data_IF_387753922139
#
_entry.id   IF_387753922139
#
_cell.length_a   1.000
_cell.length_b   1.000
_cell.length_c   1.000
_cell.angle_alpha   90.00
_cell.angle_beta   90.00
_cell.angle_gamma   90.00
#
_symmetry.space_group_name_H-M   'P 1'
#
loop_
_entity.id
_entity.type
_entity.pdbx_description
1 polymer ?
#
# COMPACT_ATOMS: atom_id res chain seq x y z
N UNK A 1 4.26 -5.22 -23.42
CA UNK A 1 5.12 -6.02 -22.61
C UNK A 1 4.81 -7.00 -22.31
N UNK A 2 6.00 -7.96 -23.04
CA UNK A 2 5.59 -9.68 -22.94
C UNK A 2 5.45 -9.99 -21.76
N UNK A 3 5.02 -11.21 -21.55
CA UNK A 3 5.08 -11.82 -20.12
C UNK A 3 6.61 -12.46 -19.25
N UNK A 4 7.36 -13.11 -20.48
CA UNK A 4 8.38 -13.31 -20.35
C UNK A 4 9.39 -11.90 -19.40
N UNK A 5 9.64 -10.63 -20.26
CA UNK A 5 10.15 -9.76 -20.02
C UNK A 5 9.64 -9.29 -18.71
N UNK A 6 8.34 -9.57 -18.25
CA UNK A 6 7.89 -8.66 -17.07
C UNK A 6 8.52 -9.85 -16.13
N UNK A 7 8.25 -11.02 -16.08
CA UNK A 7 8.88 -12.10 -15.27
C UNK A 7 10.46 -11.54 -15.01
N UNK A 8 11.18 -11.45 -15.84
CA UNK A 8 12.95 -11.05 -15.87
C UNK A 8 13.38 -10.18 -15.02
N UNK A 9 12.30 -9.00 -15.32
CA UNK A 9 12.41 -7.75 -14.37
C UNK A 9 11.64 -8.06 -12.85
N UNK A 10 10.68 -9.34 -12.72
CA UNK A 10 10.68 -9.41 -11.91
C UNK A 10 11.18 -10.02 -10.93
N UNK A 11 11.85 -10.91 -11.30
CA UNK A 11 13.08 -11.65 -10.99
C UNK A 11 14.51 -10.79 -10.33
N UNK A 12 15.07 -9.55 -11.21
CA UNK A 12 15.73 -8.46 -10.81
C UNK A 12 15.27 -7.84 -9.84
N UNK A 13 14.28 -7.64 -9.50
CA UNK A 13 13.55 -6.63 -8.16
C UNK A 13 13.80 -7.32 -7.05
N UNK A 14 13.15 -8.99 -7.13
CA UNK A 14 12.81 -9.76 -5.68
C UNK A 14 14.43 -9.89 -5.72
N UNK A 15 15.97 -10.16 -6.47
CA UNK A 15 16.99 -10.73 -6.21
C UNK A 15 17.66 -9.41 -5.16
N UNK A 16 16.83 -7.91 -5.70
CA UNK A 16 17.35 -6.80 -4.95
C UNK A 16 16.70 -6.83 -3.84
N UNK A 17 15.51 -6.94 -4.14
CA UNK A 17 14.53 -7.25 -2.04
C UNK A 17 14.93 -7.97 -1.56
N UNK A 18 15.57 -9.09 -1.70
CA UNK A 18 16.25 -9.99 -0.96
C UNK A 18 17.81 -9.59 -0.59
N UNK A 19 18.55 -9.14 -1.13
CA UNK A 19 19.12 -8.74 -0.68
C UNK A 19 19.73 -7.41 0.26
N UNK A 20 18.47 -6.34 -0.19
CA UNK A 20 18.67 -5.39 0.83
C UNK A 20 17.25 -5.98 2.27
N UNK A 21 16.66 -7.21 1.94
CA UNK A 21 15.86 -6.93 3.21
C UNK A 21 17.32 -8.39 4.46
N UNK A 22 17.86 -8.81 3.41
CA UNK A 22 19.20 -9.60 4.10
C UNK A 22 20.44 -8.58 5.10
N UNK A 23 20.21 -7.40 4.84
CA UNK A 23 21.17 -6.34 5.16
C UNK A 23 20.09 -5.73 6.38
N UNK A 24 18.91 -5.51 6.14
CA UNK A 24 17.89 -4.85 7.15
C UNK A 24 18.47 -5.76 8.49
N UNK A 25 18.20 -7.79 8.16
CA UNK A 25 17.80 -8.75 8.88
C UNK A 25 19.44 -8.38 9.63
N UNK A 26 20.28 -8.44 9.30
CA UNK A 26 21.66 -8.31 9.59
C UNK A 26 21.77 -7.17 11.16
N UNK A 27 21.49 -6.19 10.47
CA UNK A 27 21.76 -4.72 11.29
C UNK A 27 20.62 -5.00 12.67
N UNK A 28 19.69 -5.40 12.30
CA UNK A 28 18.64 -5.56 13.28
C UNK A 28 19.13 -6.88 14.48
N UNK A 29 19.81 -7.26 14.02
CA UNK A 29 20.28 -8.12 14.79
C UNK A 29 21.62 -8.31 15.57
N UNK A 30 22.08 -6.53 15.20
CA UNK A 30 23.09 -6.21 15.97
C UNK A 30 22.52 -5.52 17.60
N UNK A 31 23.27 -5.58 18.48
CA UNK A 31 23.34 -5.27 19.99
C UNK A 31 23.18 -4.09 19.66
N UNK A 32 23.70 -2.73 18.77
CA UNK A 32 23.22 -1.41 18.80
C UNK A 32 22.83 -1.60 17.03
N UNK A 33 21.79 -0.94 16.77
CA UNK A 33 21.61 -1.62 15.26
C UNK A 33 22.03 0.16 14.64
N UNK A 34 22.28 0.49 13.91
CA UNK A 34 22.83 1.72 12.89
C UNK A 34 21.03 2.14 12.82
N UNK A 35 20.31 3.71 13.45
CA UNK A 35 19.38 3.63 12.71
C UNK A 35 19.24 4.45 11.64
N UNK A 36 19.98 5.42 11.14
CA UNK A 36 20.16 5.48 9.66
C UNK A 36 20.82 4.86 8.51
N UNK A 37 21.15 3.69 9.08
CA UNK A 37 21.27 2.47 7.96
C UNK A 37 19.93 1.17 7.95
N UNK A 38 19.28 1.40 8.87
CA UNK A 38 17.95 1.03 8.73
C UNK A 38 16.67 1.50 8.04
N UNK A 39 16.87 3.00 8.30
CA UNK A 39 15.58 4.01 7.56
C UNK A 39 16.30 3.77 5.59
N UNK A 40 17.66 3.96 5.76
CA UNK A 40 18.01 4.20 4.41
C UNK A 40 17.55 2.97 3.37
N UNK A 41 18.09 1.92 4.38
CA UNK A 41 17.72 0.56 3.51
C UNK A 41 16.06 -0.07 3.67
N UNK A 42 15.48 0.24 4.54
CA UNK A 42 13.49 0.31 4.77
C UNK A 42 12.84 0.96 3.55
N UNK A 43 13.56 2.50 3.58
CA UNK A 43 13.06 3.16 2.34
C UNK A 43 13.39 2.52 0.90
N UNK A 44 14.59 2.09 0.67
CA UNK A 44 15.02 1.64 -0.74
C UNK A 44 13.90 0.29 -0.62
N UNK A 45 14.26 -0.77 0.60
CA UNK A 45 13.00 -1.80 0.87
C UNK A 45 11.50 -1.64 0.06
N UNK A 46 11.19 -0.69 0.23
CA UNK A 46 9.61 0.27 0.41
C UNK A 46 9.61 0.47 -1.06
N UNK A 47 10.06 1.16 -1.59
CA UNK A 47 10.63 1.44 -2.97
C UNK A 47 10.87 0.18 -3.90
N UNK A 48 11.57 -0.62 -3.81
CA UNK A 48 11.30 -2.00 -4.70
C UNK A 48 10.75 -2.98 -4.27
N UNK A 49 9.66 -2.61 -3.34
CA UNK A 49 8.24 -3.17 -3.60
C UNK A 49 6.96 -2.57 -4.08
N UNK A 50 7.67 -1.71 -4.45
CA UNK A 50 6.48 -0.71 -5.18
C UNK A 50 6.77 -1.23 -6.19
N UNK A 51 7.98 -1.37 -6.82
CA UNK A 51 7.99 -1.94 -8.41
C UNK A 51 7.77 -2.65 -8.43
N UNK A 52 8.08 -4.25 -7.44
CA UNK A 52 7.59 -5.63 -7.65
C UNK A 52 6.09 -5.45 -7.82
N UNK A 53 4.88 -4.68 -6.60
CA UNK A 53 3.73 -4.78 -7.00
C UNK A 53 3.22 -4.34 -8.48
N UNK A 54 3.70 -3.58 -9.11
CA UNK A 54 3.51 -3.29 -10.56
C UNK A 54 4.27 -4.12 -11.49
N UNK A 55 5.22 -5.13 -11.60
CA UNK A 55 5.54 -6.18 -12.31
C UNK A 55 4.31 -7.12 -11.94
N UNK A 56 4.11 -7.45 -10.45
CA UNK A 56 3.09 -8.54 -10.71
C UNK A 56 1.97 -8.30 -10.83
N UNK A 57 1.65 -7.41 -10.60
CA UNK A 57 -0.05 -6.81 -11.57
C UNK A 57 0.10 -6.84 -13.28
N UNK A 58 1.02 -6.39 -13.36
CA UNK A 58 1.27 -6.98 -15.42
C UNK A 58 1.68 -8.31 -15.53
N UNK A 59 2.23 -9.18 -14.77
CA UNK A 59 2.15 -10.52 -15.03
C UNK A 59 1.10 -11.62 -14.52
N UNK A 60 -0.02 -10.85 -13.62
CA UNK A 60 -1.18 -11.38 -13.47
C UNK A 60 -2.07 -10.98 -14.48
N UNK A 61 -2.47 -9.62 -15.26
CA UNK A 61 -2.82 -9.48 -16.02
C UNK A 61 -2.65 -9.76 -17.55
N UNK A 62 -1.37 -10.27 -17.83
CA UNK A 62 -0.76 -11.37 -19.04
C UNK A 62 -1.43 -12.54 -18.51
N UNK A 63 -1.21 -13.31 -17.81
CA UNK A 63 -1.76 -14.56 -17.22
C UNK A 63 -3.12 -14.64 -17.38
N UNK A 64 -3.60 -14.13 -17.11
CA UNK A 64 -5.15 -13.90 -17.42
C UNK A 64 -5.62 -13.85 -18.62
N UNK A 65 -4.73 -12.94 -19.59
CA UNK A 65 -4.94 -12.64 -20.87
C UNK A 65 -4.75 -13.91 -21.70
N UNK A 66 -3.72 -14.69 -21.27
CA UNK A 66 -3.27 -15.87 -21.80
C UNK A 66 -3.71 -17.20 -21.67
N UNK A 67 -5.31 -17.14 -20.81
CA UNK A 67 -6.50 -17.96 -20.13
C UNK A 67 -5.34 -19.37 -19.57
N UNK A 68 -4.72 -18.84 -18.90
CA UNK A 68 -3.72 -19.37 -17.82
C UNK A 68 -4.87 -20.05 -16.68
N UNK A 69 -4.64 -21.21 -16.32
CA UNK A 69 -5.61 -22.16 -15.31
C UNK A 69 -5.57 -21.62 -14.42
N UNK A 70 -6.87 -21.32 -13.17
CA UNK A 70 -7.25 -20.81 -11.89
C UNK A 70 -5.92 -21.49 -11.17
N UNK A 71 -5.42 -23.08 -10.82
CA UNK A 71 -4.55 -23.53 -10.10
C UNK A 71 -3.17 -22.43 -10.29
N UNK A 72 -2.49 -22.11 -11.43
CA UNK A 72 -1.56 -21.39 -12.04
C UNK A 72 -1.45 -20.25 -11.52
N UNK A 73 -2.94 -19.59 -11.14
CA UNK A 73 -2.54 -18.61 -11.15
C UNK A 73 -2.66 -17.84 -9.45
N UNK A 74 -3.33 -19.13 -9.10
CA UNK A 74 -3.23 -19.03 -7.75
C UNK A 74 -1.80 -19.30 -7.09
N UNK A 75 -1.13 -20.30 -7.47
CA UNK A 75 0.33 -20.27 -7.26
C UNK A 75 1.37 -19.27 -7.87
N UNK A 76 1.12 -18.34 -8.45
CA UNK A 76 1.53 -16.39 -8.48
C UNK A 76 1.04 -16.14 -7.28
N UNK A 77 -0.32 -15.56 -7.62
CA UNK A 77 -0.30 -14.99 -6.37
C UNK A 77 0.00 -15.12 -5.16
N UNK A 78 0.39 -16.72 -4.79
CA UNK A 78 0.98 -16.74 -3.23
C UNK A 78 2.57 -16.30 -3.35
N UNK A 79 2.98 -16.68 -4.45
CA UNK A 79 4.51 -16.30 -4.57
C UNK A 79 4.80 -14.74 -4.32
N UNK A 80 3.42 -13.82 -4.74
CA UNK A 80 3.75 -12.28 -4.33
C UNK A 80 3.82 -11.81 -3.45
N UNK A 81 2.45 -13.06 -2.35
CA UNK A 81 2.50 -12.76 -1.23
C UNK A 81 3.41 -12.94 0.23
N UNK A 82 4.56 -13.91 -0.71
CA UNK A 82 5.62 -13.93 0.36
C UNK A 82 6.39 -12.66 0.42
N UNK A 83 6.33 -12.01 -0.19
CA UNK A 83 7.39 -10.88 -0.18
C UNK A 83 6.91 -9.66 0.34
N UNK A 84 5.22 -9.67 0.53
CA UNK A 84 4.78 -8.60 1.24
C UNK A 84 4.68 -8.97 2.62
N UNK A 85 5.08 -9.88 3.16
CA UNK A 85 4.55 -10.87 4.35
C UNK A 85 5.91 -10.66 5.05
N UNK A 86 6.90 -10.82 3.91
CA UNK A 86 8.56 -10.32 4.40
C UNK A 86 8.28 -8.63 5.18
N UNK A 87 8.40 -7.83 4.19
CA UNK A 87 8.03 -6.50 4.08
C UNK A 87 7.23 -6.42 5.36
N UNK A 88 6.12 -6.71 5.80
CA UNK A 88 5.36 -6.48 6.82
C UNK A 88 6.19 -7.24 8.34
N UNK A 89 7.13 -8.30 8.20
CA UNK A 89 7.62 -8.66 9.08
C UNK A 89 8.82 -7.89 9.56
N UNK A 90 9.38 -6.80 8.74
CA UNK A 90 10.98 -6.86 8.90
C UNK A 90 10.41 -5.13 9.45
N UNK A 91 8.79 -4.67 8.89
CA UNK A 91 8.60 -3.13 9.14
C UNK A 91 8.55 -3.47 10.99
N UNK A 92 7.66 -4.25 11.34
CA UNK A 92 7.41 -4.52 12.79
C UNK A 92 8.74 -4.55 13.52
N UNK A 93 9.68 -5.53 12.94
CA UNK A 93 11.06 -5.69 13.50
C UNK A 93 11.76 -4.41 13.91
N UNK A 94 11.85 -3.70 12.90
CA UNK A 94 12.23 -2.12 12.98
C UNK A 94 11.25 -1.63 13.77
N UNK A 95 10.45 -1.35 14.09
CA UNK A 95 9.37 -0.13 14.52
C UNK A 95 9.79 -1.17 16.26
N UNK A 96 10.19 -1.98 16.58
CA UNK A 96 9.86 -2.34 18.04
C UNK A 96 11.48 -2.10 18.27
N UNK A 97 12.53 -1.97 17.77
CA UNK A 97 13.80 -1.63 17.75
C UNK A 97 14.24 -0.22 17.45
N UNK A 98 13.45 0.58 16.90
CA UNK A 98 14.02 1.90 16.88
C UNK A 98 13.15 2.70 17.75
N UNK A 99 12.24 2.24 18.67
CA UNK A 99 11.04 2.62 19.62
C UNK A 99 10.21 3.42 19.16
N UNK A 100 8.62 3.57 19.57
CA UNK A 100 7.79 4.34 18.41
C UNK A 100 7.99 5.77 18.23
N UNK A 101 9.40 5.84 17.33
CA UNK A 101 9.38 7.48 16.60
C UNK A 101 8.63 6.80 15.10
N UNK A 102 8.09 8.08 14.50
CA UNK A 102 6.80 8.21 13.81
C UNK A 102 7.54 7.25 12.14
N UNK A 103 7.71 6.12 11.78
CA UNK A 103 7.64 5.18 10.85
C UNK A 103 6.50 5.39 10.18
N UNK A 104 6.00 6.33 9.70
CA UNK A 104 4.64 6.34 8.56
C UNK A 104 5.30 5.24 7.65
N UNK A 105 4.74 4.40 7.77
CA UNK A 105 4.40 3.14 6.80
C UNK A 105 3.13 3.68 6.49
N UNK A 106 3.54 4.64 5.13
CA UNK A 106 2.37 4.83 4.13
C UNK A 106 1.72 3.56 3.51
N UNK A 107 1.14 2.80 3.92
CA UNK A 107 0.52 1.41 3.44
C UNK A 107 -0.91 2.46 2.43
N UNK A 108 -0.29 2.91 1.86
CA UNK A 108 -1.15 3.03 0.58
C UNK A 108 -2.14 2.53 0.31
N UNK A 109 -3.14 2.03 1.59
CA UNK A 109 -4.31 1.37 0.94
C UNK A 109 -5.22 2.16 -0.52
N UNK A 110 -5.66 2.08 -1.10
CA UNK A 110 -6.66 2.77 -2.19
C UNK A 110 -7.58 3.58 -1.95
N UNK A 111 -7.94 3.47 -0.50
CA UNK A 111 -9.05 4.18 0.09
C UNK A 111 -8.37 4.88 1.00
N UNK A 112 -7.46 5.90 1.22
CA UNK A 112 -7.10 7.09 1.77
C UNK A 112 -6.25 8.17 0.93
N UNK A 113 -7.51 9.02 0.39
CA UNK A 113 -6.99 10.17 0.50
C UNK A 113 -6.77 11.41 1.32
N UNK A 114 -5.71 10.81 2.12
CA UNK A 114 -4.96 12.28 3.03
C UNK A 114 -4.40 13.30 2.34
N UNK A 115 -5.08 14.09 1.96
CA UNK A 115 -4.56 15.65 1.72
C UNK A 115 -4.54 15.92 3.18
N UNK A 116 -2.74 15.80 3.53
CA UNK A 116 -2.35 16.30 4.68
C UNK A 116 -1.99 18.17 4.36
N UNK A 117 -2.91 18.61 4.65
CA UNK A 117 -2.47 20.13 5.01
C UNK A 117 -3.72 21.15 4.78
N UNK A 118 -4.60 20.44 5.13
CA UNK A 118 -5.94 21.57 5.46
C UNK A 118 -5.64 22.10 7.13
N UNK A 119 -5.66 23.62 7.05
CA UNK A 119 -5.51 24.25 8.46
C UNK A 119 -7.16 23.89 9.37
N UNK A 120 -6.74 23.34 10.50
CA UNK A 120 -7.66 22.98 11.19
C UNK A 120 -9.25 24.14 11.73
N UNK A 121 -9.16 24.55 10.43
CA UNK A 121 -10.83 25.65 10.51
C UNK A 121 -11.62 25.31 10.65
N UNK A 122 -12.17 24.77 12.19
CA UNK A 122 -13.46 24.29 12.36
C UNK A 122 -14.52 25.23 11.36
N UNK A 123 -15.29 25.18 10.02
CA UNK A 123 -15.85 26.09 9.73
C UNK A 123 -17.49 25.56 10.20
N UNK A 124 -18.43 26.52 10.70
CA UNK A 124 -19.59 26.29 11.33
C UNK A 124 -20.70 26.17 9.77
N UNK A 125 -20.84 25.21 9.37
CA UNK A 125 -21.84 25.03 8.53
C UNK A 125 -23.43 26.07 8.81
N UNK A 126 -23.78 26.36 7.89
CA UNK A 126 -25.15 27.17 7.99
C UNK A 126 -25.71 26.43 8.13
N UNK A 127 -26.98 26.31 9.53
CA UNK A 127 -28.10 25.49 10.08
C UNK A 127 -28.67 25.48 8.59
N UNK A 128 -28.98 24.75 8.08
CA UNK A 128 -29.87 23.94 7.12
C UNK A 128 -31.47 23.73 7.09
N UNK A 129 -32.99 24.46 6.99
CA UNK A 129 -33.83 24.13 7.99
C UNK A 129 -35.06 23.25 6.43
N UNK A 130 -34.45 22.36 7.30
CA UNK A 130 -35.76 21.00 6.20
C UNK A 130 -37.00 21.24 6.80
N UNK A 131 -37.52 21.42 5.66
CA UNK A 131 -38.42 22.10 5.45
C UNK A 131 -39.55 20.09 6.16
N UNK A 132 -40.62 20.24 7.05
CA UNK A 132 -40.78 18.87 7.62
C UNK A 132 -42.08 18.01 6.55
N UNK A 133 -42.23 16.98 5.99
CA UNK A 133 -42.87 16.74 5.21
C UNK A 133 -44.38 17.11 6.11
N UNK A 134 -45.52 17.30 5.44
CA UNK A 134 -46.69 17.33 5.84
C UNK A 134 -47.47 16.35 5.38
N UNK A 135 -47.21 15.29 4.28
CA UNK A 135 -48.30 14.69 3.75
C UNK A 135 -48.68 14.81 2.64
N UNK A 136 -48.25 15.86 1.83
CA UNK A 136 -48.88 16.29 0.46
C UNK A 136 -47.72 16.95 -0.24
N UNK A 137 -47.31 15.60 -0.77
CA UNK A 137 -46.39 14.92 -1.41
C UNK A 137 -46.04 16.58 -3.08
N UNK A 138 -46.86 17.25 -3.47
CA UNK A 138 -47.08 18.56 -4.17
C UNK A 138 -45.98 19.70 -3.52
N UNK A 139 -46.54 20.03 -2.06
CA UNK A 139 -46.07 21.19 -1.46
C UNK A 139 -44.56 20.65 -1.20
N UNK A 140 -44.03 20.25 -0.94
CA UNK A 140 -42.63 19.42 -0.69
C UNK A 140 -42.01 19.49 -1.64
N UNK A 141 -41.96 19.13 -2.96
CA UNK A 141 -41.59 18.75 -4.13
C UNK A 141 -41.71 20.14 -4.96
N UNK A 142 -42.55 20.87 -5.10
CA UNK A 142 -43.04 22.18 -5.91
C UNK A 142 -42.33 23.36 -5.17
N UNK A 143 -41.19 23.54 -4.20
CA UNK A 143 -41.48 24.29 -2.98
C UNK A 143 -41.91 26.07 -3.74
N UNK A 144 -43.29 25.70 -3.29
CA UNK A 144 -43.66 27.36 -3.34
C UNK A 144 -43.07 28.84 -3.50
N UNK A 145 -42.66 29.54 -4.67
CA UNK A 145 -42.12 30.49 -4.49
C UNK A 145 -42.22 31.68 -3.84
#
# INVERSE_FOLDING_TARGET
MSLAISKRKRATARSSFTTTANVLKEELNKVEPDKSVLDDKFIKLQTVNTELKTYDSVILDLMIAAEVTDDDLNTEVISCEEYLDELISLSRRIKEKMGNSDLNIRIRSKADSSISACNDKRYKLPKIQIKKFDGHLLSYLMGTY
#
